data_IF_088656897694
#
_entry.id   IF_088656897694
#
_cell.length_a   1.000
_cell.length_b   1.000
_cell.length_c   1.000
_cell.angle_alpha   90.00
_cell.angle_beta   90.00
_cell.angle_gamma   90.00
#
_symmetry.space_group_name_H-M   'P 1'
#
loop_
_entity.id
_entity.type
_entity.pdbx_description
1 polymer ?
#
# COMPACT_ATOMS: atom_id res chain seq x y z
N UNK A 1 -14.98 -10.58 -0.59
CA UNK A 1 -15.51 -10.50 -1.60
C UNK A 1 -15.47 -9.07 -1.37
N UNK A 2 -15.83 -7.81 -2.22
CA UNK A 2 -15.65 -6.74 -2.18
C UNK A 2 -16.51 -5.98 -3.58
N UNK A 3 -17.71 -5.47 -3.29
CA UNK A 3 -18.36 -4.90 -4.34
C UNK A 3 -18.01 -3.75 -4.79
N UNK A 4 -18.28 -3.14 -5.96
CA UNK A 4 -17.69 -2.01 -6.12
C UNK A 4 -18.06 -0.86 -5.51
N UNK A 5 -17.44 0.27 -4.69
CA UNK A 5 -17.24 1.29 -4.06
C UNK A 5 -17.32 0.86 -2.70
N UNK A 6 -17.30 -0.57 -2.27
CA UNK A 6 -16.92 -1.21 -0.69
C UNK A 6 -15.62 -0.35 -0.02
N UNK A 7 -16.03 -0.08 1.01
CA UNK A 7 -14.53 0.61 1.82
C UNK A 7 -14.01 -0.39 2.26
N UNK A 8 -12.51 -0.86 2.00
CA UNK A 8 -11.71 -1.79 2.56
C UNK A 8 -10.71 -1.31 3.75
N UNK A 9 -10.86 -0.02 4.19
CA UNK A 9 -9.93 0.55 4.70
C UNK A 9 -10.29 1.99 5.09
N UNK A 10 -10.34 2.83 5.93
CA UNK A 10 -10.42 4.04 5.61
C UNK A 10 -9.28 5.35 6.44
N UNK A 11 -9.02 6.33 5.69
CA UNK A 11 -7.78 7.11 6.56
C UNK A 11 -8.21 7.28 7.62
N UNK A 12 -7.26 7.47 8.55
CA UNK A 12 -7.38 7.81 10.19
C UNK A 12 -7.72 6.41 11.15
N UNK A 13 -8.13 5.42 10.49
CA UNK A 13 -8.98 3.99 11.37
C UNK A 13 -7.87 3.30 11.79
N UNK A 14 -8.37 3.44 13.01
CA UNK A 14 -7.11 2.34 14.12
C UNK A 14 -7.33 0.74 13.90
N UNK A 15 -6.44 0.09 12.72
CA UNK A 15 -6.65 -1.19 12.42
C UNK A 15 -4.88 -1.10 11.75
N UNK A 16 -5.14 -2.89 11.95
CA UNK A 16 -3.47 -3.34 11.93
C UNK A 16 -4.06 -4.48 10.72
N UNK A 17 -4.58 -5.06 10.59
CA UNK A 17 -5.02 -5.57 9.43
C UNK A 17 -4.20 -5.83 8.23
N UNK A 18 -3.64 -6.76 7.42
CA UNK A 18 -2.89 -6.60 6.12
C UNK A 18 -3.99 -6.98 5.23
N UNK A 19 -4.41 -7.05 4.01
CA UNK A 19 -5.35 -7.17 3.07
C UNK A 19 -3.93 -7.80 1.82
N UNK A 20 -4.34 -9.47 1.38
CA UNK A 20 -3.48 -9.72 0.20
C UNK A 20 -4.62 -9.35 -0.84
N UNK A 21 -4.27 -8.44 -2.04
CA UNK A 21 -5.09 -8.93 -3.27
C UNK A 21 -5.08 -9.45 -4.05
N UNK A 22 -6.45 -10.52 -4.55
CA UNK A 22 -6.62 -11.60 -5.26
C UNK A 22 -7.09 -10.82 -6.68
N UNK A 23 -7.73 -10.27 -6.91
CA UNK A 23 -8.63 -10.03 -7.53
C UNK A 23 -9.27 -8.36 -8.05
N UNK A 24 -8.97 -8.01 -8.66
CA UNK A 24 -9.90 -6.40 -8.89
C UNK A 24 -8.84 -5.54 -8.67
N UNK A 25 -9.32 -4.27 -8.58
CA UNK A 25 -8.40 -2.73 -8.56
C UNK A 25 -8.99 -2.16 -7.21
N UNK A 26 -8.44 -1.39 -6.67
CA UNK A 26 -8.64 -0.74 -5.47
C UNK A 26 -8.08 0.80 -5.92
N UNK A 27 -8.81 1.87 -5.33
CA UNK A 27 -8.77 3.09 -5.45
C UNK A 27 -8.35 3.46 -4.05
N UNK A 28 -6.94 4.32 -3.69
CA UNK A 28 -6.49 4.96 -2.88
C UNK A 28 -6.55 6.42 -2.70
N UNK A 29 -6.92 6.75 -1.98
CA UNK A 29 -7.47 8.23 -1.84
C UNK A 29 -6.72 8.80 -0.21
N UNK A 30 -6.04 9.67 -0.33
CA UNK A 30 -5.28 10.36 0.61
C UNK A 30 -5.76 11.84 0.98
N UNK A 31 -6.32 12.35 1.75
CA UNK A 31 -6.23 13.62 1.96
C UNK A 31 -7.66 13.76 1.01
N UNK A 32 -8.61 13.30 0.84
CA UNK A 32 -9.84 13.42 -0.41
C UNK A 32 -9.48 13.32 -1.78
N UNK A 33 -8.01 12.79 -2.12
CA UNK A 33 -7.59 12.69 -3.71
C UNK A 33 -6.87 11.88 -3.77
N UNK A 34 -7.32 10.98 -5.03
CA UNK A 34 -6.79 9.73 -5.46
C UNK A 34 -5.59 9.47 -5.42
N UNK A 35 -5.04 8.63 -4.89
CA UNK A 35 -3.04 9.16 -4.81
C UNK A 35 -2.82 7.74 -5.65
N UNK A 36 -3.32 6.57 -5.64
CA UNK A 36 -3.36 5.55 -6.27
C UNK A 36 -4.10 4.46 -6.65
N UNK A 37 -3.67 3.62 -7.86
CA UNK A 37 -4.84 2.68 -8.09
C UNK A 37 -4.00 1.05 -7.95
N UNK A 38 -4.59 0.19 -6.70
CA UNK A 38 -3.85 -0.73 -6.81
C UNK A 38 -4.25 -2.18 -7.49
N UNK A 39 -3.49 -3.11 -7.79
CA UNK A 39 -4.07 -4.49 -8.36
C UNK A 39 -3.33 -5.55 -7.95
N UNK A 40 -3.48 -7.01 -8.28
CA UNK A 40 -3.54 -7.84 -7.80
C UNK A 40 -1.21 -7.84 -7.78
N UNK A 41 -0.65 -7.05 -9.01
CA UNK A 41 0.60 -7.10 -8.94
C UNK A 41 1.31 -6.45 -7.65
N UNK A 42 0.60 -5.23 -6.95
CA UNK A 42 0.77 -4.60 -5.71
C UNK A 42 0.88 -5.65 -4.92
N UNK A 43 0.64 -6.65 -4.76
CA UNK A 43 0.11 -7.40 -3.52
C UNK A 43 -0.41 -7.49 -2.53
N UNK A 44 -0.63 -6.49 -1.66
CA UNK A 44 -0.99 -5.86 -0.41
C UNK A 44 -1.33 -4.56 -0.01
N UNK A 45 -2.47 -4.52 0.51
CA UNK A 45 -3.17 -3.19 0.99
C UNK A 45 -2.95 -3.62 2.70
N UNK A 46 -2.20 -2.34 3.45
CA UNK A 46 -2.67 -1.62 4.62
C UNK A 46 -1.24 -2.11 5.13
N UNK A 47 -0.22 -2.10 4.71
CA UNK A 47 1.34 -2.44 5.11
C UNK A 47 1.82 -1.51 6.45
N UNK A 48 1.71 -0.46 6.43
CA UNK A 48 1.94 0.96 7.06
C UNK A 48 1.53 0.76 8.34
N UNK A 49 -0.11 0.46 8.21
CA UNK A 49 -0.66 0.34 9.73
C UNK A 49 -0.12 -1.10 10.32
N UNK A 50 -0.35 -1.91 9.37
CA UNK A 50 0.76 -3.33 10.07
C UNK A 50 2.08 -3.58 10.29
N UNK A 51 2.77 -2.62 10.07
CA UNK A 51 4.30 -2.76 10.52
C UNK A 51 4.47 -2.03 11.22
N UNK A 52 3.69 -0.82 11.64
CA UNK A 52 3.97 0.37 12.15
C UNK A 52 3.12 0.42 13.39
N UNK A 53 1.89 -0.29 13.37
CA UNK A 53 1.14 -0.06 14.00
C UNK A 53 0.33 1.13 14.80
N UNK A 54 0.27 2.11 12.93
CA UNK A 54 0.12 3.38 12.91
C UNK A 54 -1.94 3.54 12.10
N UNK A 55 -1.95 4.61 12.13
CA UNK A 55 -3.40 4.73 11.69
C UNK A 55 -3.60 4.07 10.17
N UNK A 56 -4.28 4.27 9.28
CA UNK A 56 -3.85 4.05 8.36
C UNK A 56 -4.38 5.24 7.45
N UNK A 57 -3.09 5.41 6.38
CA UNK A 57 -2.86 6.43 6.08
C UNK A 57 -3.55 7.00 4.89
N UNK A 58 -4.30 6.12 4.16
CA UNK A 58 -5.31 6.58 3.13
C UNK A 58 -6.73 5.33 3.20
N UNK A 59 -7.81 6.20 2.48
CA UNK A 59 -8.94 5.00 2.41
C UNK A 59 -8.54 4.11 1.31
N UNK A 60 -8.77 3.22 1.10
CA UNK A 60 -9.08 2.32 0.22
C UNK A 60 -10.66 1.50 -0.58
N UNK A 61 -10.76 1.83 -1.11
CA UNK A 61 -12.56 1.29 -2.04
C UNK A 61 -12.12 0.78 -2.80
N UNK A 62 -12.98 -0.45 -3.46
CA UNK A 62 -12.90 -1.42 -4.32
C UNK A 62 -13.43 -0.62 -5.68
N UNK A 63 -13.14 -0.81 -6.53
CA UNK A 63 -13.42 -0.98 -8.30
C UNK A 63 -13.99 -1.64 -8.60
N UNK A 64 -15.07 -2.24 -8.80
CA UNK A 64 -15.51 -2.93 -9.42
C UNK A 64 -16.05 -4.21 -8.65
N UNK A 65 -16.14 -5.37 -9.13
CA UNK A 65 -16.13 -6.94 -8.29
C UNK A 65 -14.39 -7.12 -7.76
N UNK A 66 -13.95 -6.93 -6.30
CA UNK A 66 -12.83 -7.24 -5.83
C UNK A 66 -12.82 -8.74 -5.06
N UNK A 67 -11.57 -8.98 -4.73
CA UNK A 67 -11.59 -10.26 -3.53
C UNK A 67 -10.26 -9.93 -2.88
N UNK A 68 -10.12 -10.08 -1.78
CA UNK A 68 -9.34 -9.66 -0.91
C UNK A 68 -9.16 -11.28 -0.20
N UNK A 69 -7.41 -11.36 0.69
CA UNK A 69 -7.45 -12.12 2.13
C UNK A 69 -7.15 -11.43 2.87
N UNK A 70 -8.08 -11.35 3.71
CA UNK A 70 -7.21 -10.83 5.34
C UNK A 70 -6.59 -11.22 6.02
N UNK A 71 -5.53 -11.12 6.47
CA UNK A 71 -4.88 -11.93 7.60
C UNK A 71 -4.39 -10.48 8.36
N UNK A 72 -5.02 -10.83 10.23
CA UNK A 72 -4.81 -10.38 11.16
C UNK A 72 -3.33 -10.52 11.51
N UNK A 73 -3.04 -9.23 12.29
CA UNK A 73 -1.46 -8.67 12.45
C UNK A 73 -0.69 -10.51 12.97
N UNK A 74 -1.75 -11.00 14.33
CA UNK A 74 -1.19 -11.65 15.15
C UNK A 74 -1.29 -13.17 14.51
N UNK A 75 -2.24 -13.21 13.77
CA UNK A 75 -1.97 -14.93 12.62
C UNK A 75 -0.93 -15.01 12.02
N UNK A 76 -0.33 -13.84 11.24
CA UNK A 76 0.78 -13.59 10.46
C UNK A 76 2.49 -13.56 11.17
N UNK A 77 2.05 -13.09 12.53
CA UNK A 77 3.55 -13.27 13.31
C UNK A 77 3.46 -14.29 14.03
N UNK A 78 2.00 -15.32 14.16
CA UNK A 78 2.23 -17.25 14.46
C UNK A 78 2.92 -17.43 13.20
N UNK A 79 2.57 -17.03 11.82
CA UNK A 79 3.01 -17.81 10.52
C UNK A 79 4.88 -17.55 10.37
N UNK A 80 5.21 -16.67 10.63
CA UNK A 80 6.66 -16.03 11.13
C UNK A 80 6.91 -16.91 12.16
N UNK A 81 7.02 -17.67 13.22
CA UNK A 81 6.97 -17.59 14.12
C UNK A 81 7.43 -19.05 13.76
N UNK A 82 6.59 -20.23 13.17
CA UNK A 82 6.96 -21.27 12.22
C UNK A 82 7.96 -21.13 11.47
N UNK A 83 7.53 -20.54 10.35
CA UNK A 83 8.43 -20.39 9.14
C UNK A 83 8.68 -18.94 8.96
N UNK A 84 10.24 -18.51 9.31
CA UNK A 84 10.73 -17.54 9.36
C UNK A 84 11.12 -16.67 8.09
N UNK A 85 11.08 -18.20 7.04
CA UNK A 85 11.17 -17.30 5.22
C UNK A 85 9.76 -16.76 5.00
N UNK A 86 9.05 -16.36 5.58
CA UNK A 86 7.98 -15.98 5.54
C UNK A 86 8.39 -14.29 5.79
N UNK A 87 9.07 -14.20 6.82
CA UNK A 87 9.30 -12.71 7.15
C UNK A 87 10.34 -12.30 6.00
N UNK A 88 11.07 -12.92 5.59
CA UNK A 88 12.10 -12.77 4.74
C UNK A 88 10.84 -12.57 3.21
N UNK A 89 10.36 -13.27 2.94
CA UNK A 89 9.70 -12.73 1.85
C UNK A 89 9.03 -11.57 1.74
N UNK A 90 8.25 -10.94 2.72
CA UNK A 90 7.58 -9.69 3.10
C UNK A 90 8.77 -8.96 3.16
N UNK A 91 9.51 -8.95 3.88
CA UNK A 91 10.90 -8.22 3.19
C UNK A 91 11.28 -7.68 2.15
N UNK A 92 11.53 -8.51 1.02
CA UNK A 92 11.95 -8.44 -0.31
C UNK A 92 10.28 -7.63 -0.82
N UNK A 93 9.27 -8.27 -0.91
CA UNK A 93 7.81 -7.37 -1.38
C UNK A 93 8.18 -6.10 -1.21
N UNK A 94 7.95 -5.29 0.18
CA UNK A 94 8.62 -4.02 0.73
C UNK A 94 9.65 -3.62 0.44
N UNK A 95 10.56 -4.12 0.27
CA UNK A 95 11.63 -3.44 -0.94
C UNK A 95 11.64 -3.28 -2.14
N UNK A 96 11.24 -3.70 -2.96
CA UNK A 96 10.41 -3.93 -4.20
C UNK A 96 9.45 -2.77 -4.14
N UNK A 97 8.57 -2.41 -3.14
CA UNK A 97 7.63 -1.45 -3.57
C UNK A 97 8.12 0.09 -2.93
N UNK A 98 9.55 0.33 -1.56
CA UNK A 98 9.72 0.90 -1.55
C UNK A 98 10.88 1.56 -2.93
N UNK A 99 11.38 0.50 -3.74
CA UNK A 99 12.28 1.09 -5.20
C UNK A 99 11.04 1.63 -5.95
N UNK A 100 10.16 0.92 -6.29
CA UNK A 100 8.98 1.82 -7.08
C UNK A 100 9.02 2.86 -6.59
N UNK A 101 8.43 3.31 -5.53
CA UNK A 101 8.39 4.57 -5.09
C UNK A 101 9.45 5.42 -5.21
N UNK A 102 10.67 5.02 -4.76
CA UNK A 102 11.88 5.79 -5.54
C UNK A 102 11.57 6.14 -6.62
N UNK A 103 11.54 5.49 -7.59
CA UNK A 103 12.02 5.66 -9.04
C UNK A 103 10.60 6.52 -8.90
N UNK A 104 9.60 6.72 -8.72
CA UNK A 104 8.25 7.10 -9.20
C UNK A 104 8.64 8.83 -8.91
N UNK A 105 9.37 8.87 -7.51
CA UNK A 105 9.98 10.24 -7.04
C UNK A 105 11.37 10.85 -7.95
N UNK A 106 12.20 9.68 -8.77
CA UNK A 106 12.75 10.49 -9.31
C UNK A 106 12.16 10.69 -10.80
N UNK A 107 11.72 10.42 -11.08
CA UNK A 107 10.83 10.46 -12.17
C UNK A 107 10.10 12.31 -12.20
N UNK A 108 9.24 11.96 -11.29
CA UNK A 108 8.55 13.22 -11.19
C UNK A 108 9.77 15.13 -10.77
N UNK A 109 10.98 14.62 -10.08
CA UNK A 109 11.36 15.72 -9.74
C UNK A 109 11.99 15.67 -11.15
N UNK A 110 12.48 14.71 -12.09
CA UNK A 110 13.15 14.98 -13.79
C UNK A 110 11.90 15.86 -13.94
N UNK A 111 10.87 15.84 -14.11
CA UNK A 111 9.87 16.51 -15.19
C UNK A 111 9.79 17.87 -14.09
N UNK A 112 9.95 18.09 -13.20
CA UNK A 112 9.80 19.70 -12.20
C UNK A 112 10.82 20.21 -12.85
N UNK A 113 12.49 19.75 -13.06
CA UNK A 113 13.73 20.25 -13.58
C UNK A 113 13.34 20.52 -14.76
N UNK A 114 12.30 19.35 -16.09
CA UNK A 114 12.35 19.79 -17.04
C UNK A 114 11.46 21.23 -17.48
N UNK A 115 10.75 21.44 -16.67
CA UNK A 115 9.67 22.25 -16.53
C UNK A 115 10.34 23.80 -16.09
N UNK A 116 11.60 23.94 -15.83
CA UNK A 116 12.17 24.73 -15.42
C UNK A 116 11.99 25.57 -13.71
N UNK A 117 11.73 23.88 -12.78
CA UNK A 117 11.88 24.22 -11.88
C UNK A 117 13.36 24.00 -10.80
N UNK A 118 13.73 24.39 -9.42
CA UNK A 118 14.91 24.94 -8.95
C UNK A 118 15.10 23.31 -8.21
N UNK A 119 16.22 23.03 -8.77
CA UNK A 119 16.51 21.22 -8.73
C UNK A 119 16.92 21.21 -7.47
N UNK A 120 18.12 22.28 -5.94
CA UNK A 120 17.39 22.22 -5.17
C UNK A 120 16.79 23.31 -4.02
N UNK A 121 15.39 23.46 -4.08
CA UNK A 121 14.58 24.58 -3.59
C UNK A 121 14.82 24.54 -2.16
N UNK A 122 15.60 23.20 -1.53
CA UNK A 122 15.25 23.33 -0.29
C UNK A 122 17.04 23.44 0.58
N UNK A 123 18.03 23.64 -0.39
CA UNK A 123 19.19 23.69 0.10
C UNK A 123 19.63 24.69 0.68
#
# INVERSE_FOLDING_TARGET
KYQNHQVVCKEGEISTDLYFIIAGRFAVYAQGKLASVLTPNDLFIGEMAFLLNDRRTATVIAIGECKLIKVPKGDFLALIRKNPHYGIFLSKMLARRLAKQTSNMITLKEQILTLGGNPNPIL
#
